data_IF_440632670618
#
_entry.id   IF_440632670618
#
_cell.length_a   1.000
_cell.length_b   1.000
_cell.length_c   1.000
_cell.angle_alpha   90.00
_cell.angle_beta   90.00
_cell.angle_gamma   90.00
#
_symmetry.space_group_name_H-M   'P 1'
#
loop_
_entity.id
_entity.type
_entity.pdbx_description
1 polymer ?
#
# COMPACT_ATOMS: atom_id res chain seq x y z
N UNK A 1 23.89 -21.85 16.80
CA UNK A 1 23.33 -20.29 16.29
C UNK A 1 21.84 -20.73 16.15
N UNK A 2 20.84 -20.39 16.75
CA UNK A 2 19.30 -19.98 16.91
C UNK A 2 18.68 -18.95 15.51
N UNK A 3 18.49 -19.26 14.39
CA UNK A 3 18.18 -18.20 13.83
C UNK A 3 16.71 -18.05 14.00
N UNK A 4 16.01 -17.19 14.73
CA UNK A 4 14.88 -16.45 14.95
C UNK A 4 14.47 -15.94 13.35
N UNK A 5 14.25 -16.95 12.73
CA UNK A 5 13.35 -16.33 11.60
C UNK A 5 12.35 -15.53 11.70
N UNK A 6 12.92 -14.10 11.29
CA UNK A 6 11.54 -13.20 11.31
C UNK A 6 11.31 -13.04 10.31
N UNK A 7 9.55 -13.91 10.65
CA UNK A 7 8.35 -14.20 9.90
C UNK A 7 7.98 -12.46 9.66
N UNK A 8 8.37 -12.02 8.24
CA UNK A 8 8.03 -11.10 7.59
C UNK A 8 6.71 -11.01 7.06
N UNK A 9 5.90 -11.85 7.16
CA UNK A 9 4.47 -11.73 6.94
C UNK A 9 3.67 -12.44 8.51
N UNK A 10 3.27 -11.22 9.27
CA UNK A 10 2.16 -11.53 10.47
C UNK A 10 0.78 -11.23 10.30
N UNK A 11 0.12 -11.13 9.53
CA UNK A 11 -1.11 -11.07 8.92
C UNK A 11 -1.10 -11.24 7.51
N UNK A 12 -1.13 -12.21 6.83
CA UNK A 12 -1.07 -12.37 5.10
C UNK A 12 -1.95 -11.59 4.80
N UNK A 13 -3.69 -12.30 5.21
CA UNK A 13 -4.89 -11.17 4.79
C UNK A 13 -4.93 -9.91 4.43
N UNK A 14 -4.49 -9.19 5.99
CA UNK A 14 -4.70 -7.96 5.90
C UNK A 14 -4.08 -7.30 4.83
N UNK A 15 -2.07 -7.70 4.51
CA UNK A 15 -1.58 -7.17 3.74
C UNK A 15 -2.02 -7.51 2.53
N UNK A 16 -2.47 -8.44 2.24
CA UNK A 16 -3.03 -8.41 0.70
C UNK A 16 -3.81 -7.47 0.36
N UNK A 17 -4.91 -7.46 1.23
CA UNK A 17 -5.78 -6.66 1.05
C UNK A 17 -5.91 -5.54 0.95
N UNK A 18 -5.11 -5.00 1.46
CA UNK A 18 -4.84 -3.25 1.30
C UNK A 18 -3.56 -3.13 -0.11
N UNK A 19 -2.40 -4.28 0.12
CA UNK A 19 -1.76 -3.92 -1.44
C UNK A 19 -2.78 -4.08 -2.66
N UNK A 20 -3.36 -5.11 -2.29
CA UNK A 20 -4.35 -5.25 -3.97
C UNK A 20 -5.68 -3.94 -3.79
N UNK A 21 -5.82 -3.65 -2.93
CA UNK A 21 -6.76 -2.18 -3.44
C UNK A 21 -5.94 -1.03 -3.64
N UNK A 22 -4.56 -0.72 -2.92
CA UNK A 22 -3.81 0.11 -3.82
C UNK A 22 -3.47 0.18 -5.20
N UNK A 23 -3.00 -1.18 -5.37
CA UNK A 23 -2.88 -1.02 -6.94
C UNK A 23 -4.13 -1.40 -7.81
N UNK A 24 -5.64 -1.38 -7.70
CA UNK A 24 -6.34 -1.35 -7.94
C UNK A 24 -7.21 0.13 -8.13
N UNK A 25 -6.74 0.82 -7.12
CA UNK A 25 -6.96 2.44 -7.42
C UNK A 25 -5.90 3.07 -7.98
N UNK A 26 -4.59 2.33 -7.86
CA UNK A 26 -3.43 3.02 -8.96
C UNK A 26 -4.08 2.70 -10.71
N UNK A 27 -4.37 1.43 -10.48
CA UNK A 27 -4.55 1.07 -11.88
C UNK A 27 -6.00 1.80 -12.51
N UNK A 28 -6.96 1.91 -11.91
CA UNK A 28 -7.82 2.92 -12.08
C UNK A 28 -8.06 4.62 -12.40
N UNK A 29 -6.23 4.84 -11.68
CA UNK A 29 -5.66 6.21 -12.13
C UNK A 29 -5.01 6.53 -13.12
N UNK A 30 -4.48 5.46 -13.60
CA UNK A 30 -3.64 5.30 -15.17
C UNK A 30 -4.88 5.38 -16.14
N UNK A 31 -5.51 4.57 -15.41
CA UNK A 31 -6.47 4.11 -17.09
C UNK A 31 -7.34 5.82 -17.44
N UNK A 32 -8.00 6.32 -16.17
CA UNK A 32 -8.58 7.23 -16.18
C UNK A 32 -7.79 8.55 -16.60
N UNK A 33 -6.59 8.63 -16.29
CA UNK A 33 -5.76 9.55 -16.82
C UNK A 33 -4.88 9.54 -18.54
N UNK A 34 -4.92 8.05 -18.50
CA UNK A 34 -5.17 7.63 -20.06
C UNK A 34 -6.15 8.04 -20.97
N UNK A 35 -7.30 7.61 -20.48
CA UNK A 35 -8.29 8.18 -21.26
C UNK A 35 -8.88 9.60 -21.62
N UNK A 36 -8.40 10.46 -20.18
CA UNK A 36 -8.22 11.84 -20.37
C UNK A 36 -7.48 12.76 -21.57
N UNK A 37 -6.20 11.49 -21.35
CA UNK A 37 -5.14 12.41 -22.05
C UNK A 37 -5.52 11.95 -23.86
N UNK A 38 -6.12 10.63 -24.07
CA UNK A 38 -6.22 10.22 -25.17
C UNK A 38 -7.90 11.02 -25.61
N UNK A 39 -8.83 11.26 -25.09
CA UNK A 39 -9.67 12.26 -25.56
C UNK A 39 -9.36 13.35 -25.88
N UNK A 40 -8.58 14.13 -25.13
CA UNK A 40 -8.10 15.34 -25.37
C UNK A 40 -7.13 15.98 -26.54
N UNK A 41 -6.39 14.72 -26.49
CA UNK A 41 -5.22 14.31 -27.72
C UNK A 41 -6.46 14.48 -29.07
N UNK A 42 -7.08 13.66 -29.66
CA UNK A 42 -8.19 13.48 -30.41
C UNK A 42 -8.74 14.67 -30.80
N UNK A 43 -9.62 15.51 -30.12
CA UNK A 43 -10.43 16.68 -29.88
C UNK A 43 -9.41 17.63 -30.72
N UNK A 44 -8.45 17.80 -30.25
CA UNK A 44 -7.46 19.01 -30.63
C UNK A 44 -6.80 18.70 -31.57
N UNK A 45 -6.42 17.67 -32.44
CA UNK A 45 -5.43 16.79 -33.32
C UNK A 45 -6.54 16.36 -34.17
N UNK A 46 -7.32 15.97 -34.09
CA UNK A 46 -8.60 15.69 -35.42
C UNK A 46 -8.74 16.37 -36.66
N UNK A 47 -8.60 18.02 -35.93
CA UNK A 47 -8.69 18.85 -37.01
C UNK A 47 -7.51 19.18 -38.14
N UNK A 48 -6.27 18.99 -36.81
CA UNK A 48 -5.52 19.15 -37.03
C UNK A 48 -4.35 18.46 -38.59
N UNK A 49 -4.57 17.05 -38.36
CA UNK A 49 -3.92 16.40 -38.78
C UNK A 49 -4.44 15.09 -39.56
N UNK A 50 -5.97 15.74 -39.24
CA UNK A 50 -6.59 14.61 -39.70
C UNK A 50 -7.13 13.22 -39.06
N UNK A 51 -7.95 11.97 -39.44
CA UNK A 51 -7.90 10.73 -38.98
C UNK A 51 -6.38 9.31 -38.92
N UNK A 52 -5.69 9.68 -40.35
CA UNK A 52 -4.98 8.56 -40.19
C UNK A 52 -3.47 8.74 -39.82
N UNK A 53 -3.16 10.37 -39.42
CA UNK A 53 -2.19 10.14 -38.27
C UNK A 53 -2.44 9.93 -36.61
N UNK A 54 -3.53 9.86 -36.15
CA UNK A 54 -4.65 9.76 -34.89
C UNK A 54 -4.33 8.29 -34.80
N UNK A 55 -4.37 7.79 -36.24
CA UNK A 55 -4.60 5.86 -35.97
C UNK A 55 -3.00 5.41 -35.98
N UNK A 56 -2.10 6.19 -37.08
CA UNK A 56 -0.78 5.69 -36.47
C UNK A 56 -0.28 5.93 -35.09
N UNK A 57 -0.56 7.27 -34.46
CA UNK A 57 -0.39 7.34 -32.75
C UNK A 57 -0.77 6.45 -31.98
N UNK A 58 -2.11 5.57 -32.11
CA UNK A 58 -2.60 4.77 -31.27
C UNK A 58 -1.97 3.74 -31.09
N UNK A 59 -1.32 2.93 -32.21
CA UNK A 59 -0.44 2.07 -31.26
C UNK A 59 0.62 2.32 -30.80
N UNK A 60 1.08 3.38 -30.14
CA UNK A 60 2.31 4.29 -29.94
C UNK A 60 1.66 4.20 -28.21
N UNK A 61 0.83 5.10 -28.84
CA UNK A 61 -0.14 5.49 -27.14
C UNK A 61 -0.49 4.13 -26.05
N UNK A 62 -1.19 2.88 -26.88
CA UNK A 62 -1.39 1.76 -26.47
C UNK A 62 0.09 1.63 -25.84
N UNK A 63 1.31 1.35 -26.42
CA UNK A 63 2.57 0.75 -26.25
C UNK A 63 3.14 1.63 -24.99
N UNK A 64 2.62 3.02 -24.93
CA UNK A 64 3.20 3.60 -23.45
C UNK A 64 2.31 3.57 -22.89
N UNK A 65 1.10 2.96 -22.56
CA UNK A 65 0.08 2.68 -21.47
C UNK A 65 0.64 1.58 -20.81
N UNK A 66 0.72 0.59 -21.67
CA UNK A 66 1.30 -1.05 -21.03
C UNK A 66 3.00 -0.80 -20.23
N UNK A 67 3.67 -0.17 -21.14
CA UNK A 67 5.04 0.16 -20.05
C UNK A 67 4.16 0.93 -19.07
N UNK A 68 3.76 2.34 -18.80
CA UNK A 68 3.48 2.64 -17.98
C UNK A 68 2.80 1.67 -17.01
N UNK A 69 1.85 1.11 -16.65
CA UNK A 69 1.47 -0.19 -16.04
C UNK A 69 2.50 -1.13 -15.86
N UNK A 70 2.87 -1.40 -16.46
CA UNK A 70 4.45 -2.32 -16.01
C UNK A 70 5.60 -2.12 -14.92
N UNK A 71 5.73 -0.87 -15.10
CA UNK A 71 6.71 -0.01 -14.58
C UNK A 71 5.98 0.27 -13.12
N UNK A 72 4.41 1.04 -13.08
CA UNK A 72 3.67 1.60 -11.81
C UNK A 72 3.30 -0.13 -10.82
N UNK A 73 3.18 -1.05 -11.87
CA UNK A 73 2.65 -2.29 -10.67
C UNK A 73 3.36 -2.88 -9.85
N UNK A 74 4.79 -3.13 -10.14
CA UNK A 74 6.18 -3.78 -8.92
C UNK A 74 6.49 -2.14 -7.68
N UNK A 75 6.45 -1.48 -8.56
CA UNK A 75 6.30 0.00 -7.33
C UNK A 75 5.36 0.35 -6.56
N UNK A 76 4.34 0.11 -7.28
CA UNK A 76 3.26 0.65 -6.07
C UNK A 76 2.70 -1.03 -4.93
N UNK A 77 3.09 -1.89 -5.75
CA UNK A 77 3.30 -3.39 -5.19
C UNK A 77 4.71 -2.97 -3.78
N UNK A 78 5.73 -3.00 -4.03
CA UNK A 78 7.04 -2.84 -3.43
C UNK A 78 6.62 -1.53 -2.16
N UNK A 79 6.15 -0.82 -3.05
CA UNK A 79 5.86 0.26 -1.86
C UNK A 79 4.79 0.44 -0.62
N UNK A 80 3.77 -0.04 -1.00
CA UNK A 80 2.81 -0.57 -0.37
C UNK A 80 3.32 -1.77 0.62
N UNK A 81 3.89 -3.01 0.15
CA UNK A 81 4.62 -4.03 0.81
C UNK A 81 5.06 -3.47 2.33
N UNK A 82 6.33 -2.43 1.89
CA UNK A 82 7.30 -1.80 2.64
C UNK A 82 6.55 -1.10 3.83
N UNK A 83 5.24 -0.37 3.58
CA UNK A 83 4.12 0.10 4.15
C UNK A 83 3.36 -0.24 5.32
N UNK A 84 2.71 -1.80 4.75
CA UNK A 84 2.04 -2.59 5.40
C UNK A 84 2.87 -3.74 6.39
N UNK A 85 4.17 -3.77 5.77
CA UNK A 85 4.92 -4.53 6.94
C UNK A 85 5.51 -3.78 7.96
N UNK A 86 5.70 -2.58 8.47
CA UNK A 86 5.94 -1.99 9.24
C UNK A 86 4.37 -2.05 10.29
N UNK A 87 3.48 -1.53 9.14
CA UNK A 87 2.18 -1.31 10.12
C UNK A 87 1.98 -3.09 11.04
N UNK A 88 2.05 -4.07 10.01
CA UNK A 88 1.44 -5.57 10.40
C UNK A 88 2.53 -5.86 11.72
N UNK A 89 4.27 -5.26 11.67
CA UNK A 89 4.51 -5.70 13.03
C UNK A 89 4.13 -5.00 14.29
N UNK A 90 3.88 -3.86 14.06
CA UNK A 90 3.23 -3.07 15.40
C UNK A 90 2.02 -3.68 15.63
N UNK A 91 1.10 -3.71 15.43
CA UNK A 91 -0.59 -4.59 15.18
C UNK A 91 -0.07 -5.63 15.81
N UNK A 92 0.29 -6.94 15.24
CA UNK A 92 0.72 -7.90 16.03
C UNK A 92 1.37 -7.71 17.66
N UNK A 93 2.21 -6.68 17.56
CA UNK A 93 2.79 -6.90 19.20
C UNK A 93 1.51 -6.18 19.99
N UNK A 94 0.43 -5.08 19.30
CA UNK A 94 -0.45 -4.62 20.05
C UNK A 94 -1.37 -5.79 20.80
N UNK A 95 -1.85 -6.62 19.48
CA UNK A 95 -2.87 -7.74 19.72
C UNK A 95 -2.22 -8.76 20.90
N UNK A 96 -1.15 -9.09 20.75
CA UNK A 96 0.29 -9.76 21.46
C UNK A 96 -0.06 -9.42 23.01
N UNK A 97 -0.06 -8.34 23.63
CA UNK A 97 0.40 -8.10 24.28
C UNK A 97 -1.52 -7.64 25.06
N UNK A 98 -2.85 -6.51 24.55
CA UNK A 98 -3.69 -7.15 24.35
C UNK A 98 -4.38 -8.74 25.08
N UNK A 99 -3.55 -9.93 24.72
CA UNK A 99 -4.12 -11.25 24.81
C UNK A 99 -3.62 -11.40 25.85
N UNK A 100 -2.38 -10.56 26.24
CA UNK A 100 -1.77 -11.52 27.85
C UNK A 100 -2.04 -10.63 29.07
N UNK A 101 -2.67 -9.38 28.48
CA UNK A 101 -3.75 -8.18 30.00
C UNK A 101 -4.86 -8.91 30.01
N UNK A 102 -5.45 -9.52 29.08
CA UNK A 102 -6.66 -10.79 29.14
C UNK A 102 -6.39 -11.62 29.96
N UNK A 103 -4.83 -11.92 30.29
CA UNK A 103 -4.63 -12.92 31.06
C UNK A 103 -3.95 -12.90 32.36
N UNK A 104 -4.51 -11.44 32.35
CA UNK A 104 -3.75 -10.84 33.63
C UNK A 104 -2.29 -10.57 33.43
N UNK A 105 -1.68 -10.84 32.82
CA UNK A 105 -0.08 -10.54 32.23
C UNK A 105 -0.04 -9.36 31.77
N UNK A 106 0.29 -8.32 32.90
CA UNK A 106 0.72 -6.71 32.23
C UNK A 106 1.93 -6.28 32.09
N UNK A 107 2.08 -6.66 30.80
CA UNK A 107 3.65 -6.20 30.03
C UNK A 107 3.44 -4.63 29.58
N UNK A 108 4.34 -3.73 29.58
CA UNK A 108 4.76 -2.77 28.78
C UNK A 108 4.99 -3.06 27.17
N UNK A 109 4.02 -2.50 26.44
CA UNK A 109 4.33 -2.19 24.74
C UNK A 109 5.17 -1.47 24.19
N UNK A 110 6.25 -2.10 24.30
CA UNK A 110 7.07 -1.33 23.52
C UNK A 110 7.83 -1.49 21.68
N UNK A 111 7.11 -0.19 20.82
CA UNK A 111 6.96 0.28 19.57
C UNK A 111 8.63 0.59 19.36
N UNK A 112 8.71 0.33 18.23
CA UNK A 112 10.16 1.49 17.98
C UNK A 112 9.42 3.00 17.70
N UNK A 113 10.57 4.31 18.12
CA UNK A 113 10.14 5.29 17.87
C UNK A 113 9.58 5.64 16.87
N UNK A 114 9.63 5.49 15.13
CA UNK A 114 9.27 5.69 14.15
C UNK A 114 7.87 5.15 13.79
N UNK A 115 7.43 3.93 14.46
CA UNK A 115 6.32 3.32 13.98
C UNK A 115 5.50 4.53 14.45
N UNK A 116 4.10 4.17 13.64
CA UNK A 116 3.05 4.72 13.21
C UNK A 116 1.92 4.75 14.51
N UNK A 117 1.81 3.47 15.39
CA UNK A 117 1.28 3.39 16.07
C UNK A 117 1.77 3.27 17.79
N UNK A 118 2.81 3.96 17.66
CA UNK A 118 3.15 4.60 19.48
C UNK A 118 2.90 4.90 20.36
N UNK A 119 1.74 5.87 19.44
CA UNK A 119 0.84 6.77 20.62
C UNK A 119 -0.17 5.86 20.96
N UNK A 120 -0.76 5.09 20.24
CA UNK A 120 -1.55 3.40 21.12
C UNK A 120 -1.16 2.61 22.01
N UNK A 121 0.47 2.16 21.34
CA UNK A 121 1.02 1.70 22.31
C UNK A 121 0.96 2.26 23.79
N UNK A 122 1.61 3.59 24.05
CA UNK A 122 1.78 4.44 25.33
C UNK A 122 -0.05 4.59 25.93
N UNK A 123 -0.73 4.72 24.97
CA UNK A 123 -2.00 5.02 25.62
C UNK A 123 -2.39 3.78 26.53
N UNK A 124 -2.24 2.65 25.82
CA UNK A 124 -2.36 1.25 26.14
C UNK A 124 -1.41 0.98 27.80
N UNK A 125 -0.39 1.52 27.72
CA UNK A 125 0.77 1.37 28.54
C UNK A 125 0.15 2.20 29.85
N UNK A 126 -0.47 3.34 29.54
CA UNK A 126 -0.87 4.46 30.68
C UNK A 126 -2.18 3.71 31.27
N UNK A 127 -3.08 3.34 30.59
CA UNK A 127 -4.41 2.47 31.18
C UNK A 127 -3.43 0.91 32.02
N UNK A 128 -2.96 0.57 31.54
CA UNK A 128 -2.66 -0.91 32.23
C UNK A 128 -1.41 -0.45 33.84
N UNK A 129 -1.37 0.72 33.54
CA UNK A 129 -0.38 1.50 34.52
C UNK A 129 -1.42 1.62 35.82
N UNK A 130 -2.39 2.50 35.27
CA UNK A 130 -3.72 2.69 36.45
C UNK A 130 -4.43 1.35 36.52
N UNK A 131 -4.39 0.57 36.12
CA UNK A 131 -4.78 -0.92 36.73
C UNK A 131 -4.87 -2.11 37.67
N UNK A 132 -2.80 -1.16 37.71
CA UNK A 132 -1.95 -1.93 38.45
C UNK A 132 -2.04 -1.43 39.84
#
# INVERSE_FOLDING_TARGET
>A
MNTKRKKVLVDFGLQFRYIGLAVIVSLISVFAGWYSCWTIMQEKLLPAFGISIIEATRKTAYKNLYISVAILLPLVATLFLFFTHRLAGAIFKIKKALSEIENGNIQKIELYDDDDLKNIAEGINNITEKLK
#
